data_IF_760962909698
#
_entry.id   IF_760962909698
#
_cell.length_a   1.000
_cell.length_b   1.000
_cell.length_c   1.000
_cell.angle_alpha   90.00
_cell.angle_beta   90.00
_cell.angle_gamma   90.00
#
_symmetry.space_group_name_H-M   'P 1'
#
loop_
_entity.id
_entity.type
_entity.pdbx_description
1 polymer ?
#
# COMPACT_ATOMS: atom_id res chain seq x y z
N UNK A 1 -62.95 -15.29 -25.89
CA UNK A 1 -62.74 -16.90 -25.62
C UNK A 1 -61.76 -16.59 -24.51
N UNK A 2 -61.62 -17.27 -23.41
CA UNK A 2 -60.22 -18.42 -22.89
C UNK A 2 -59.39 -17.16 -22.35
N UNK A 3 -59.56 -17.20 -21.05
CA UNK A 3 -58.22 -16.62 -19.72
C UNK A 3 -56.92 -17.97 -20.02
N UNK A 4 -56.15 -16.97 -19.10
CA UNK A 4 -55.23 -18.11 -18.75
C UNK A 4 -53.78 -16.69 -17.90
N UNK A 5 -54.15 -16.44 -16.59
CA UNK A 5 -53.55 -17.65 -15.48
C UNK A 5 -51.97 -17.48 -15.17
N UNK A 6 -51.52 -17.27 -14.22
CA UNK A 6 -49.73 -16.97 -13.74
C UNK A 6 -50.09 -16.36 -12.53
N UNK A 7 -50.47 -16.67 -11.08
CA UNK A 7 -50.40 -16.18 -9.98
C UNK A 7 -49.26 -17.21 -9.53
N UNK A 8 -48.07 -16.72 -9.25
CA UNK A 8 -46.90 -17.54 -8.30
C UNK A 8 -46.82 -16.82 -6.89
N UNK A 9 -47.61 -17.03 -6.05
CA UNK A 9 -47.56 -16.89 -4.65
C UNK A 9 -46.50 -17.72 -4.08
N UNK A 10 -44.98 -17.46 -3.20
CA UNK A 10 -44.48 -18.62 -2.12
C UNK A 10 -43.46 -17.19 -1.85
N UNK A 11 -43.20 -17.36 -0.59
CA UNK A 11 -44.02 -17.75 1.20
C UNK A 11 -42.76 -16.67 1.86
N UNK A 12 -43.49 -16.11 3.04
CA UNK A 12 -42.85 -15.91 3.74
C UNK A 12 -42.05 -16.77 4.93
N UNK A 13 -40.71 -16.12 5.26
CA UNK A 13 -40.16 -17.07 6.36
C UNK A 13 -39.50 -15.95 7.86
N UNK A 14 -40.17 -16.17 8.68
CA UNK A 14 -40.58 -15.61 9.90
C UNK A 14 -39.00 -15.49 10.76
N UNK A 15 -39.08 -14.43 11.10
CA UNK A 15 -38.59 -13.72 12.91
C UNK A 15 -37.63 -15.24 13.48
N UNK A 16 -36.49 -15.04 13.93
CA UNK A 16 -36.28 -14.91 15.53
C UNK A 16 -35.15 -14.23 15.77
N UNK A 17 -34.97 -12.99 16.63
CA UNK A 17 -34.42 -12.83 17.45
C UNK A 17 -34.12 -13.05 18.93
N UNK A 18 -33.18 -13.49 19.72
CA UNK A 18 -32.48 -14.17 20.71
C UNK A 18 -31.00 -13.15 21.24
N UNK A 19 -30.95 -12.33 22.70
CA UNK A 19 -30.57 -12.57 23.11
C UNK A 19 -28.81 -12.33 23.32
N UNK A 20 -27.60 -11.93 23.81
CA UNK A 20 -27.47 -10.49 24.57
C UNK A 20 -26.08 -10.62 25.22
N UNK A 21 -25.52 -9.60 25.89
CA UNK A 21 -24.41 -9.57 25.25
C UNK A 21 -23.12 -10.42 26.72
N UNK A 22 -21.94 -10.45 26.43
CA UNK A 22 -21.05 -10.56 27.32
C UNK A 22 -20.20 -9.84 27.75
N UNK A 23 -19.96 -9.38 28.78
CA UNK A 23 -19.62 -8.63 29.64
C UNK A 23 -18.40 -9.30 30.34
N UNK A 24 -16.84 -8.71 30.01
CA UNK A 24 -15.65 -9.58 30.90
C UNK A 24 -14.53 -8.47 31.02
N UNK A 25 -14.84 -7.49 31.65
CA UNK A 25 -13.98 -6.82 32.71
C UNK A 25 -12.84 -7.10 32.86
N UNK A 26 -11.65 -7.37 32.53
CA UNK A 26 -10.53 -7.98 32.94
C UNK A 26 -9.42 -6.80 33.28
N UNK A 27 -9.39 -5.69 34.38
CA UNK A 27 -8.69 -5.19 34.83
C UNK A 27 -7.37 -5.84 36.05
N UNK A 28 -6.15 -6.16 35.73
CA UNK A 28 -5.02 -6.06 36.60
C UNK A 28 -4.35 -5.37 36.58
N UNK A 29 -4.46 -4.55 37.50
CA UNK A 29 -3.34 -3.43 37.61
C UNK A 29 -2.13 -4.47 38.33
N UNK A 30 -0.85 -3.86 37.74
CA UNK A 30 0.39 -4.27 39.10
C UNK A 30 1.37 -3.00 39.23
N UNK A 31 1.19 -2.26 40.54
CA UNK A 31 1.42 -1.41 40.95
C UNK A 31 3.19 -2.16 41.05
N UNK A 32 3.64 -1.01 40.52
CA UNK A 32 5.00 -0.38 41.33
C UNK A 32 5.82 -1.30 42.63
N UNK A 33 7.25 -1.05 41.82
CA UNK A 33 8.35 -1.31 42.92
C UNK A 33 9.57 -0.48 42.06
N UNK A 34 10.24 0.23 42.50
CA UNK A 34 11.12 1.06 43.10
C UNK A 34 12.42 1.10 42.93
N UNK A 35 13.31 2.21 43.20
CA UNK A 35 14.66 2.48 42.72
C UNK A 35 15.91 1.88 43.11
N UNK A 36 16.93 1.82 42.50
CA UNK A 36 18.05 1.75 43.13
C UNK A 36 19.03 2.32 42.12
N UNK A 37 19.57 4.15 43.03
CA UNK A 37 20.15 4.87 42.98
C UNK A 37 21.79 4.49 42.79
N UNK A 38 23.13 4.51 42.15
CA UNK A 38 24.58 4.70 42.40
C UNK A 38 24.67 5.82 41.32
N UNK A 39 25.78 6.76 41.67
CA UNK A 39 26.24 7.70 40.80
C UNK A 39 27.65 7.50 40.72
N UNK A 40 28.75 7.60 39.48
CA UNK A 40 29.54 8.05 39.63
C UNK A 40 30.24 7.94 38.32
N UNK A 41 30.63 9.50 37.72
CA UNK A 41 32.09 10.21 38.09
C UNK A 41 32.56 9.71 36.76
N UNK A 42 32.73 10.86 35.83
CA UNK A 42 33.70 11.35 34.74
C UNK A 42 34.50 10.48 34.00
N UNK A 43 35.09 11.27 32.73
CA UNK A 43 35.69 12.54 32.56
C UNK A 43 34.85 13.32 31.23
N UNK A 44 34.58 14.46 31.60
CA UNK A 44 35.09 15.56 30.55
C UNK A 44 36.23 15.41 29.39
N UNK A 45 35.85 14.98 27.98
CA UNK A 45 36.90 15.18 27.17
C UNK A 45 36.70 16.21 25.91
N UNK A 46 36.61 17.61 26.80
CA UNK A 46 36.86 18.88 26.15
C UNK A 46 37.41 18.58 24.12
N UNK A 47 36.79 19.73 23.47
CA UNK A 47 37.33 20.50 22.35
C UNK A 47 38.28 19.07 21.20
N UNK A 48 38.05 19.44 20.01
CA UNK A 48 37.49 20.47 19.12
C UNK A 48 37.09 20.29 17.43
N UNK A 49 36.70 20.97 16.84
CA UNK A 49 36.47 21.34 15.72
C UNK A 49 36.96 19.74 14.70
N UNK A 50 35.73 19.55 13.55
CA UNK A 50 34.86 20.70 12.61
C UNK A 50 33.95 19.76 12.36
N UNK A 51 33.12 20.71 12.64
CA UNK A 51 32.00 19.93 11.78
C UNK A 51 32.29 20.62 10.05
N UNK A 52 32.21 19.57 9.36
CA UNK A 52 32.18 19.35 8.15
C UNK A 52 30.45 19.36 8.18
N UNK A 53 29.68 19.63 7.54
CA UNK A 53 28.20 19.67 6.95
C UNK A 53 29.18 19.09 5.44
N UNK A 54 29.60 17.50 5.41
CA UNK A 54 29.06 17.47 4.56
C UNK A 54 27.37 17.63 3.81
N UNK A 55 26.98 18.71 3.70
CA UNK A 55 26.64 19.21 1.96
C UNK A 55 27.33 18.21 1.01
N UNK A 56 26.23 16.74 1.22
CA UNK A 56 25.14 16.53 0.31
C UNK A 56 24.33 17.82 0.45
N UNK A 57 24.92 18.93 -0.87
CA UNK A 57 23.95 19.06 -1.28
C UNK A 57 23.29 18.00 -1.49
N UNK A 58 21.83 17.77 -1.41
CA UNK A 58 20.70 17.06 -1.68
C UNK A 58 20.66 18.54 -3.09
N UNK A 59 21.14 17.42 -4.01
CA UNK A 59 21.25 18.14 -5.33
C UNK A 59 19.24 18.24 -5.45
N UNK A 60 19.17 20.18 -5.18
CA UNK A 60 17.57 20.08 -4.98
C UNK A 60 16.50 19.48 -6.24
N UNK A 61 17.21 19.45 -7.10
CA UNK A 61 16.89 18.82 -8.45
C UNK A 61 16.40 17.14 -9.16
N UNK A 62 17.08 16.65 -8.63
CA UNK A 62 17.99 15.43 -8.68
C UNK A 62 16.56 14.79 -8.81
N UNK A 63 15.61 14.39 -9.44
CA UNK A 63 14.44 13.72 -9.66
C UNK A 63 14.85 11.91 -9.06
N UNK A 64 13.79 11.27 -7.67
CA UNK A 64 14.48 10.09 -7.59
C UNK A 64 14.88 9.72 -8.45
N UNK A 65 15.65 8.67 -8.88
CA UNK A 65 16.14 7.48 -9.51
C UNK A 65 15.08 6.67 -9.92
N UNK A 66 14.07 6.28 -10.73
CA UNK A 66 13.05 5.17 -10.86
C UNK A 66 13.60 4.23 -11.38
N UNK A 67 13.44 3.25 -10.48
CA UNK A 67 13.80 1.99 -11.08
C UNK A 67 12.55 1.26 -12.02
N UNK A 68 12.65 0.79 -13.14
CA UNK A 68 11.62 0.31 -13.71
C UNK A 68 11.57 -1.26 -13.48
N UNK A 69 10.55 -1.83 -12.77
CA UNK A 69 10.57 -3.51 -12.12
C UNK A 69 10.36 -4.11 -13.53
N UNK A 70 9.34 -3.60 -14.41
CA UNK A 70 8.18 -4.15 -15.78
C UNK A 70 7.01 -3.25 -15.67
N UNK A 71 6.48 -4.37 -16.56
CA UNK A 71 4.99 -4.02 -16.79
C UNK A 71 4.47 -5.13 -16.43
N UNK A 72 2.63 -5.45 -16.33
CA UNK A 72 1.79 -6.35 -16.37
C UNK A 72 0.54 -6.32 -16.74
N UNK A 73 -0.02 -6.31 -17.23
CA UNK A 73 -1.90 -6.39 -17.69
C UNK A 73 -2.47 -6.90 -16.36
N UNK A 74 -3.15 -5.99 -16.20
CA UNK A 74 -4.36 -6.31 -15.52
C UNK A 74 -5.30 -7.50 -15.95
N UNK A 75 -5.43 -8.73 -15.48
CA UNK A 75 -6.27 -9.54 -15.44
C UNK A 75 -7.87 -9.13 -15.68
N UNK A 76 -8.82 -8.67 -16.60
CA UNK A 76 -10.18 -8.08 -16.31
C UNK A 76 -11.25 -9.07 -15.65
N UNK A 77 -11.13 -10.56 -15.74
CA UNK A 77 -11.75 -11.20 -15.33
C UNK A 77 -11.84 -11.44 -13.24
N UNK A 78 -10.51 -11.29 -13.24
CA UNK A 78 -9.99 -11.66 -11.47
C UNK A 78 -9.29 -10.59 -11.07
N UNK A 79 -9.26 -9.25 -11.75
CA UNK A 79 -7.99 -8.22 -11.08
C UNK A 79 -6.78 -8.31 -10.98
N UNK A 80 -5.98 -9.63 -11.44
CA UNK A 80 -4.70 -9.80 -10.89
C UNK A 80 -3.85 -9.20 -11.64
N UNK A 81 -2.52 -9.61 -11.10
CA UNK A 81 -1.60 -8.68 -11.67
C UNK A 81 -0.42 -9.26 -11.52
N UNK A 82 0.20 -9.70 -12.75
CA UNK A 82 0.86 -10.48 -12.30
C UNK A 82 2.22 -9.91 -12.29
N UNK A 83 3.46 -10.27 -10.92
CA UNK A 83 4.26 -9.68 -10.52
C UNK A 83 5.48 -9.74 -11.27
N UNK A 84 6.34 -8.55 -11.72
CA UNK A 84 7.40 -8.53 -12.69
C UNK A 84 8.68 -9.54 -11.90
N UNK A 85 9.05 -10.83 -12.64
CA UNK A 85 10.59 -11.18 -12.00
C UNK A 85 11.32 -10.68 -11.31
N UNK A 86 11.68 -8.56 -12.03
CA UNK A 86 12.40 -8.13 -11.21
C UNK A 86 11.97 -8.04 -9.53
N UNK A 87 11.09 -7.36 -9.82
CA UNK A 87 10.16 -7.05 -8.17
C UNK A 87 10.16 -7.92 -7.22
N UNK A 88 10.43 -9.33 -7.63
CA UNK A 88 10.49 -10.71 -6.70
C UNK A 88 12.12 -10.80 -6.44
N UNK A 89 12.59 -10.47 -7.66
CA UNK A 89 14.12 -10.73 -7.40
C UNK A 89 14.93 -9.95 -6.48
N UNK A 90 13.94 -8.97 -6.05
CA UNK A 90 14.85 -7.51 -5.41
C UNK A 90 13.79 -7.73 -3.83
N UNK A 91 13.07 -8.94 -3.60
CA UNK A 91 12.10 -9.48 -2.29
C UNK A 91 11.08 -8.43 -2.08
N UNK A 92 10.82 -7.25 -3.43
CA UNK A 92 9.68 -6.53 -2.74
C UNK A 92 7.83 -7.08 -2.83
N UNK A 93 7.96 -7.77 -3.44
CA UNK A 93 6.55 -8.99 -3.06
C UNK A 93 6.90 -10.48 -2.94
N UNK A 94 7.05 -11.09 -1.89
CA UNK A 94 7.17 -12.55 -1.22
C UNK A 94 5.53 -12.90 -1.13
N UNK A 95 5.94 -14.40 -1.42
CA UNK A 95 4.87 -14.95 -1.70
C UNK A 95 4.40 -15.38 -0.04
N UNK A 96 2.92 -15.22 -0.18
CA UNK A 96 1.98 -15.46 1.26
C UNK A 96 2.60 -13.78 1.99
N UNK A 97 1.03 -13.40 2.40
CA UNK A 97 1.33 -12.27 3.44
C UNK A 97 0.44 -11.62 2.76
N UNK A 98 0.28 -10.18 3.05
CA UNK A 98 -0.74 -8.58 2.99
C UNK A 98 -0.06 -7.69 1.81
N UNK A 99 -0.48 -7.28 0.98
CA UNK A 99 -0.16 -6.09 0.21
C UNK A 99 -1.09 -4.88 0.84
N UNK A 100 -0.29 -4.13 1.52
CA UNK A 100 -0.65 -2.14 1.61
C UNK A 100 -1.38 -1.32 0.71
N UNK A 101 -1.93 -1.21 0.24
CA UNK A 101 -1.68 0.05 -0.84
C UNK A 101 -2.10 1.51 -0.38
N UNK A 102 -1.49 2.19 -0.81
CA UNK A 102 -1.26 3.53 -0.66
C UNK A 102 -1.77 4.27 -1.89
N UNK A 103 -1.59 5.43 -1.61
CA UNK A 103 -1.62 6.55 -2.68
C UNK A 103 -0.99 7.64 -2.29
N UNK A 104 0.16 8.14 -3.06
CA UNK A 104 0.89 9.40 -2.72
C UNK A 104 -0.05 10.90 -3.06
N UNK A 105 0.11 11.42 -1.96
CA UNK A 105 -0.72 12.45 -2.56
C UNK A 105 -0.42 13.83 -3.24
N UNK A 106 1.27 13.80 -3.59
CA UNK A 106 1.51 14.40 -4.27
C UNK A 106 1.12 14.30 -6.01
N UNK A 107 1.39 12.96 -6.48
CA UNK A 107 1.11 13.28 -7.76
C UNK A 107 -0.29 12.02 -8.40
N UNK A 108 -0.75 11.08 -6.79
CA UNK A 108 -1.91 10.66 -7.36
C UNK A 108 -1.55 9.27 -7.05
N UNK A 109 -0.44 8.96 -7.09
CA UNK A 109 0.68 7.18 -7.79
C UNK A 109 0.02 5.87 -6.62
N UNK A 110 -0.32 5.06 -7.10
CA UNK A 110 -0.27 4.34 -6.32
C UNK A 110 0.84 3.77 -5.82
N UNK A 111 0.90 3.37 -4.65
CA UNK A 111 2.08 2.71 -3.94
C UNK A 111 1.54 1.19 -3.21
N UNK A 112 2.15 0.00 -3.12
CA UNK A 112 2.20 -0.94 -2.63
C UNK A 112 3.35 -1.49 -1.80
N UNK A 113 3.10 -1.96 -0.67
CA UNK A 113 4.08 -2.66 0.03
C UNK A 113 3.39 -3.98 0.74
N UNK A 114 4.67 -4.45 1.09
CA UNK A 114 4.14 -5.36 2.36
C UNK A 114 3.97 -5.17 3.72
N UNK A 115 4.83 -3.67 3.91
CA UNK A 115 4.99 -3.57 5.38
C UNK A 115 3.85 -2.71 5.44
N UNK A 116 3.18 -2.41 6.70
CA UNK A 116 2.48 -1.43 6.76
C UNK A 116 2.63 0.05 7.43
N UNK A 117 3.99 -0.20 8.35
CA UNK A 117 4.47 1.06 8.77
C UNK A 117 4.90 2.44 7.74
N UNK A 118 5.63 1.87 6.98
CA UNK A 118 6.19 2.70 5.69
C UNK A 118 5.31 3.10 4.60
N UNK A 119 3.77 2.59 5.11
CA UNK A 119 2.70 3.57 4.68
C UNK A 119 1.79 4.32 5.25
N UNK A 120 1.85 4.03 7.02
CA UNK A 120 1.70 4.86 7.77
C UNK A 120 2.24 5.62 8.15
N UNK A 121 3.34 5.63 8.14
CA UNK A 121 4.46 6.40 8.92
C UNK A 121 4.60 7.92 7.57
N UNK A 122 4.60 7.76 6.88
CA UNK A 122 4.69 8.61 5.42
C UNK A 122 3.38 9.62 5.31
N UNK A 123 3.83 11.23 5.64
CA UNK A 123 2.85 11.80 5.53
C UNK A 123 2.14 12.14 4.34
N UNK A 124 3.40 11.92 3.27
CA UNK A 124 2.71 12.27 1.50
C UNK A 124 1.73 10.97 1.01
N UNK A 125 1.71 9.61 1.91
CA UNK A 125 1.16 8.72 1.32
C UNK A 125 -0.46 8.32 2.00
N UNK A 126 -1.10 8.62 1.53
CA UNK A 126 -2.79 8.03 2.10
C UNK A 126 -3.02 6.06 1.75
N UNK A 127 -3.39 5.76 3.01
CA UNK A 127 -3.33 4.53 2.79
C UNK A 127 -4.80 4.28 2.23
N UNK A 128 -5.02 3.71 1.52
CA UNK A 128 -6.76 3.14 0.82
C UNK A 128 -6.79 1.62 1.80
N UNK A 129 -6.38 0.62 1.65
CA UNK A 129 -6.71 -0.55 2.20
C UNK A 129 -5.72 -1.68 1.82
N UNK A 130 -6.33 -2.75 2.02
CA UNK A 130 -5.06 -4.14 2.16
C UNK A 130 -5.55 -5.35 1.70
N UNK A 131 -4.63 -5.74 1.15
CA UNK A 131 -5.56 -7.35 -0.26
C UNK A 131 -4.09 -8.13 0.44
N UNK A 132 -5.21 -9.69 0.77
CA UNK A 132 -4.29 -10.52 1.12
C UNK A 132 -3.52 -11.31 -0.50
N UNK A 133 -1.71 -11.81 -0.18
CA UNK A 133 -1.43 -12.02 -1.09
C UNK A 133 -1.27 -13.80 -0.82
N UNK A 134 -1.84 -15.11 -1.51
CA UNK A 134 -1.64 -16.10 -1.21
C UNK A 134 -0.48 -16.58 -1.28
N UNK A 135 -0.35 -18.03 -0.24
CA UNK A 135 1.09 -18.38 0.04
C UNK A 135 1.73 -19.26 -1.25
N UNK A 136 1.53 -18.85 -2.49
CA UNK A 136 1.56 -19.65 -3.43
C UNK A 136 1.15 -19.07 -4.74
N UNK A 137 1.34 -17.56 -4.85
CA UNK A 137 0.55 -16.72 -5.79
C UNK A 137 1.57 -15.59 -6.38
N UNK A 138 2.26 -15.64 -7.18
CA UNK A 138 2.84 -14.25 -7.30
C UNK A 138 1.72 -13.19 -8.14
N UNK A 139 0.69 -13.69 -7.89
CA UNK A 139 -0.38 -12.25 -8.50
C UNK A 139 -0.82 -11.52 -7.34
N UNK A 140 -0.62 -9.68 -7.72
CA UNK A 140 -1.58 -9.37 -6.50
C UNK A 140 -2.58 -9.24 -7.11
N UNK A 141 -3.68 -9.04 -6.58
CA UNK A 141 -5.18 -8.49 -6.33
C UNK A 141 -5.27 -6.97 -5.73
N UNK A 142 -5.43 -6.35 -7.18
CA UNK A 142 -5.81 -4.84 -7.40
C UNK A 142 -7.37 -4.46 -6.38
N UNK A 143 -7.48 -3.84 -5.24
CA UNK A 143 -8.59 -3.91 -4.81
C UNK A 143 -9.11 -2.87 -5.78
N UNK A 144 -10.56 -2.88 -5.67
CA UNK A 144 -11.68 -1.86 -6.30
C UNK A 144 -11.13 -0.76 -6.15
N UNK A 145 -11.26 -0.23 -4.87
CA UNK A 145 -10.92 1.69 -4.13
C UNK A 145 -9.36 1.58 -4.65
N UNK A 146 -8.72 1.23 -5.45
CA UNK A 146 -7.52 1.19 -6.54
C UNK A 146 -8.02 1.65 -7.80
N UNK A 147 -8.96 1.47 -8.07
CA UNK A 147 -9.35 1.41 -9.47
C UNK A 147 -10.55 3.08 -9.62
N UNK A 148 -11.24 2.39 -8.01
CA UNK A 148 -11.74 4.09 -8.23
C UNK A 148 -11.36 5.31 -8.03
N UNK A 149 -10.32 5.20 -7.30
CA UNK A 149 -9.10 6.73 -6.92
C UNK A 149 -8.45 6.67 -8.82
N UNK A 150 -7.96 5.92 -9.15
CA UNK A 150 -7.64 5.84 -10.77
C UNK A 150 -8.70 6.43 -12.00
N UNK A 151 -10.14 6.36 -11.42
CA UNK A 151 -11.12 7.03 -12.00
C UNK A 151 -11.38 8.30 -11.54
N UNK A 152 -11.20 8.47 -10.54
CA UNK A 152 -11.24 9.89 -9.66
C UNK A 152 -10.09 10.49 -9.93
N UNK A 153 -9.26 10.24 -10.38
CA UNK A 153 -7.54 10.98 -10.78
C UNK A 153 -8.18 11.65 -12.28
N UNK A 154 -8.24 10.26 -13.13
CA UNK A 154 -8.65 10.79 -14.65
C UNK A 154 -9.86 11.68 -15.31
N UNK A 155 -10.22 12.32 -14.23
CA UNK A 155 -11.40 13.47 -14.22
C UNK A 155 -13.03 12.09 -14.46
N UNK A 156 -13.05 10.90 -13.91
CA UNK A 156 -14.17 10.47 -13.86
C UNK A 156 -14.77 9.55 -14.82
N UNK A 157 -13.51 9.12 -15.64
CA UNK A 157 -14.34 7.87 -16.64
C UNK A 157 -12.94 7.17 -16.32
N UNK A 158 -13.13 5.42 -16.73
CA UNK A 158 -12.41 4.47 -16.60
C UNK A 158 -11.12 3.83 -17.27
N UNK A 159 -9.96 4.58 -16.00
CA UNK A 159 -8.64 5.17 -16.00
C UNK A 159 -7.87 4.03 -16.08
N UNK A 160 -8.16 2.82 -15.54
CA UNK A 160 -7.61 1.47 -15.46
C UNK A 160 -8.71 0.64 -15.92
N UNK A 161 -9.11 -0.31 -17.15
CA UNK A 161 -10.00 -1.63 -16.96
C UNK A 161 -8.91 -3.01 -17.42
N UNK A 162 -9.76 -3.89 -17.19
CA UNK A 162 -8.80 -5.10 -17.44
C UNK A 162 -8.56 -5.48 -19.19
N UNK A 163 -7.15 -5.34 -18.95
CA UNK A 163 -6.76 -5.78 -20.30
C UNK A 163 -5.66 -4.65 -20.03
N UNK A 164 -5.23 -3.49 -19.40
CA UNK A 164 -4.70 -2.06 -19.25
C UNK A 164 -3.16 -2.57 -18.81
N UNK A 165 -2.56 -2.31 -19.17
CA UNK A 165 -0.71 -2.26 -18.92
C UNK A 165 -0.96 -1.19 -17.31
N UNK A 166 -0.18 -1.99 -16.29
CA UNK A 166 0.41 -1.19 -15.17
C UNK A 166 1.81 -1.39 -14.92
N UNK A 167 2.70 -0.52 -15.06
CA UNK A 167 4.25 -0.17 -14.98
C UNK A 167 4.23 -0.23 -13.34
N UNK A 168 5.37 -1.26 -13.07
CA UNK A 168 6.04 -1.13 -11.74
C UNK A 168 7.38 -0.22 -11.78
N UNK A 169 7.48 0.35 -10.65
CA UNK A 169 8.64 1.24 -10.30
C UNK A 169 8.82 1.40 -8.84
N UNK A 170 9.97 1.24 -8.61
CA UNK A 170 10.39 1.48 -7.53
C UNK A 170 11.66 2.61 -7.72
N UNK A 171 12.04 2.70 -6.68
CA UNK A 171 13.48 3.40 -5.88
C UNK A 171 14.10 2.82 -4.91
N UNK A 172 15.64 3.34 -4.81
CA UNK A 172 16.45 2.82 -3.96
C UNK A 172 15.40 2.96 -2.40
N UNK A 173 15.14 4.10 -1.77
CA UNK A 173 14.60 3.84 -0.95
C UNK A 173 13.20 3.17 -0.94
N UNK A 174 12.40 3.18 -1.33
CA UNK A 174 11.32 2.61 -1.86
C UNK A 174 11.54 0.97 -1.47
N UNK A 175 12.24 0.76 -2.30
CA UNK A 175 13.09 -1.14 -1.93
C UNK A 175 13.64 -1.43 -1.04
N UNK A 176 13.90 -0.31 0.04
CA UNK A 176 14.69 -0.72 1.34
C UNK A 176 13.34 -0.95 2.43
N UNK A 177 12.38 0.15 1.93
CA UNK A 177 11.16 -0.37 2.89
C UNK A 177 10.24 -1.16 1.93
N UNK A 178 10.34 -2.24 1.32
CA UNK A 178 10.02 -3.03 0.39
C UNK A 178 8.32 -2.57 -0.37
N UNK A 179 8.64 -0.98 -0.86
CA UNK A 179 7.39 -0.66 -1.40
C UNK A 179 8.25 -0.39 -2.80
N UNK A 180 6.71 -0.77 -3.76
CA UNK A 180 6.57 -0.48 -5.22
C UNK A 180 5.56 0.55 -5.73
N UNK A 181 5.31 1.48 -6.69
CA UNK A 181 4.96 2.24 -7.24
C UNK A 181 4.39 1.72 -8.56
N UNK A 182 2.69 1.50 -8.78
CA UNK A 182 1.97 1.00 -9.90
C UNK A 182 1.04 2.48 -10.46
N UNK A 183 1.99 2.50 -11.74
CA UNK A 183 1.63 3.91 -12.42
C UNK A 183 0.50 3.21 -13.91
N UNK A 184 -0.76 3.63 -14.33
CA UNK A 184 -0.95 3.19 -15.68
C UNK A 184 -0.22 3.73 -17.02
N UNK A 185 -0.29 3.53 -17.65
CA UNK A 185 0.76 4.03 -18.92
C UNK A 185 0.68 5.60 -18.91
N UNK A 186 -0.51 6.30 -19.29
CA UNK A 186 -1.12 7.56 -18.99
C UNK A 186 -0.37 8.42 -17.96
N UNK A 187 -0.17 7.69 -17.00
CA UNK A 187 0.49 8.40 -15.84
C UNK A 187 2.10 8.61 -15.32
N UNK A 188 2.79 7.04 -16.47
CA UNK A 188 4.22 6.87 -16.25
C UNK A 188 4.96 8.28 -16.27
N UNK A 189 4.76 8.73 -17.68
CA UNK A 189 5.38 9.74 -18.38
C UNK A 189 5.50 11.03 -17.11
N UNK A 190 4.27 11.39 -16.91
CA UNK A 190 3.84 12.33 -15.70
C UNK A 190 4.81 12.27 -14.34
N UNK A 191 4.79 11.18 -13.62
CA UNK A 191 5.39 10.84 -12.18
C UNK A 191 6.67 10.25 -12.45
N UNK A 192 7.47 9.73 -13.62
CA UNK A 192 8.74 9.47 -13.61
C UNK A 192 9.39 10.42 -14.40
N UNK A 193 8.42 11.19 -15.26
CA UNK A 193 9.20 11.90 -16.00
C UNK A 193 9.66 11.30 -17.53
N UNK A 194 8.96 11.41 -18.34
CA UNK A 194 9.39 11.82 -19.86
C UNK A 194 11.02 11.70 -19.64
N UNK A 195 11.93 10.49 -20.55
CA UNK A 195 13.30 10.29 -21.24
C UNK A 195 13.23 11.42 -21.86
N UNK A 196 13.84 12.30 -21.72
CA UNK A 196 14.31 13.45 -23.12
C UNK A 196 15.33 13.42 -22.98
N UNK A 197 15.95 12.64 -23.99
CA UNK A 197 17.04 11.45 -24.85
C UNK A 197 16.86 12.64 -26.16
#
# INVERSE_FOLDING_TARGET
MTVGLGIGDSRVSAFSPTSAPSDSSGSVTRATESACETPEDRPRTERRAATRPNSAAADPLSMPDYDRLGGASVSGDSQELPVPQKAVNLELVKSGGEAYWGVREADGAVIVSQLYDPIQDDPGIRFLTSTAIPDDSRQLRVPDAVYDHWDDVADGGTAVAGGDRLEFVTTEEMAENEQMMLLPEWQVDDVIGGDDS
#
